data_IF_211150821693
#
_entry.id   IF_211150821693
#
_cell.length_a   1.000
_cell.length_b   1.000
_cell.length_c   1.000
_cell.angle_alpha   90.00
_cell.angle_beta   90.00
_cell.angle_gamma   90.00
#
_symmetry.space_group_name_H-M   'P 1'
#
loop_
_entity.id
_entity.type
_entity.pdbx_description
1 polymer ?
#
# COMPACT_ATOMS: atom_id res chain seq x y z
N UNK A 1 3.12 -20.78 -8.91
CA UNK A 1 3.84 -19.25 -8.99
C UNK A 1 2.93 -18.35 -7.82
N UNK A 2 3.72 -17.88 -7.17
CA UNK A 2 3.58 -16.93 -6.06
C UNK A 2 3.22 -15.57 -6.86
N UNK A 3 3.38 -15.02 -7.82
CA UNK A 3 3.74 -13.43 -8.33
C UNK A 3 3.58 -13.87 -10.20
N UNK A 4 3.17 -12.82 -10.54
CA UNK A 4 2.88 -12.31 -11.51
C UNK A 4 4.00 -11.56 -12.35
N UNK A 5 4.17 -11.78 -13.51
CA UNK A 5 4.85 -11.08 -14.20
C UNK A 5 4.25 -10.02 -14.25
N UNK A 6 5.00 -8.31 -14.26
CA UNK A 6 4.02 -7.22 -14.29
C UNK A 6 3.65 -6.77 -15.65
N UNK A 7 3.90 -7.21 -16.78
CA UNK A 7 3.65 -7.24 -18.06
C UNK A 7 2.26 -7.84 -17.94
N UNK A 8 1.84 -8.84 -17.05
CA UNK A 8 0.93 -9.39 -16.45
C UNK A 8 -0.08 -8.85 -15.74
N UNK A 9 -0.01 -8.05 -14.79
CA UNK A 9 -0.57 -6.93 -13.77
C UNK A 9 -1.30 -5.62 -14.83
N UNK A 10 -2.68 -6.14 -14.46
CA UNK A 10 -3.73 -5.34 -15.29
C UNK A 10 -3.98 -4.19 -14.68
N UNK A 11 -3.25 -3.48 -13.52
CA UNK A 11 -3.22 -2.40 -12.87
C UNK A 11 -1.34 -2.04 -13.69
N UNK A 12 -1.09 -2.18 -14.15
CA UNK A 12 0.31 -1.94 -14.84
C UNK A 12 0.43 -0.13 -14.98
N UNK A 13 -0.47 0.19 -15.30
CA UNK A 13 -0.06 1.40 -16.19
C UNK A 13 0.16 2.60 -15.25
N UNK A 14 -0.31 2.52 -13.80
CA UNK A 14 -0.12 3.16 -12.64
C UNK A 14 1.88 2.84 -12.63
N UNK A 15 2.52 2.70 -13.04
CA UNK A 15 4.11 2.38 -12.87
C UNK A 15 4.95 2.35 -14.30
N UNK A 16 3.73 2.70 -15.54
CA UNK A 16 4.11 2.76 -16.31
C UNK A 16 3.53 4.16 -17.26
N UNK A 17 2.89 5.04 -15.88
CA UNK A 17 2.25 6.30 -16.81
C UNK A 17 3.68 7.66 -17.08
N UNK A 18 3.06 7.80 -18.47
CA UNK A 18 4.18 8.98 -19.25
C UNK A 18 5.16 10.09 -18.24
N UNK A 19 3.71 10.67 -17.23
CA UNK A 19 4.36 11.43 -16.62
C UNK A 19 5.51 10.96 -15.35
N UNK A 20 4.80 10.09 -14.62
CA UNK A 20 5.80 9.37 -13.78
C UNK A 20 6.82 8.37 -13.91
N UNK A 21 7.09 8.10 -14.61
CA UNK A 21 8.87 6.94 -15.42
C UNK A 21 9.35 6.65 -14.27
N UNK A 22 8.68 5.08 -13.51
CA UNK A 22 9.72 4.38 -13.01
C UNK A 22 11.40 3.84 -14.05
N UNK A 23 12.19 3.49 -13.11
CA UNK A 23 13.06 2.56 -13.52
C UNK A 23 13.01 1.50 -14.01
N UNK A 24 14.01 0.61 -14.39
CA UNK A 24 13.60 -0.42 -14.92
C UNK A 24 14.17 -1.48 -13.45
N UNK A 25 15.39 -0.98 -12.89
CA UNK A 25 15.46 -2.20 -11.42
C UNK A 25 14.38 -1.51 -10.47
N UNK A 26 13.38 -0.58 -10.67
CA UNK A 26 12.42 0.04 -9.68
C UNK A 26 11.69 -1.20 -9.76
N UNK A 27 10.91 -1.16 -11.32
CA UNK A 27 10.06 -1.95 -11.59
C UNK A 27 10.44 -3.33 -11.34
N UNK A 28 11.41 -3.69 -11.53
CA UNK A 28 11.55 -5.24 -11.28
C UNK A 28 11.90 -5.70 -9.86
N UNK A 29 11.36 -4.62 -8.52
CA UNK A 29 10.91 -4.86 -7.48
C UNK A 29 9.38 -4.90 -7.04
N UNK A 30 8.85 -4.30 -8.11
CA UNK A 30 7.06 -4.37 -7.57
C UNK A 30 6.29 -5.92 -8.12
N UNK A 31 6.42 -6.37 -7.35
CA UNK A 31 6.01 -8.03 -7.47
C UNK A 31 4.38 -8.24 -6.83
N UNK A 32 3.58 -7.86 -8.33
CA UNK A 32 1.88 -8.37 -7.99
C UNK A 32 1.61 -9.71 -7.63
N UNK A 33 1.41 -10.10 -6.28
CA UNK A 33 0.85 -11.29 -6.37
C UNK A 33 -0.09 -12.15 -7.47
N UNK A 34 -0.41 -13.58 -7.28
CA UNK A 34 -1.37 -14.13 -8.06
C UNK A 34 -2.42 -14.24 -7.12
N UNK A 35 -3.19 -14.14 -7.61
CA UNK A 35 -5.03 -13.75 -6.61
C UNK A 35 -5.04 -15.16 -5.82
N UNK A 36 -4.35 -16.23 -6.09
CA UNK A 36 -4.80 -16.98 -5.05
C UNK A 36 -3.72 -16.88 -3.63
N UNK A 37 -2.68 -16.32 -4.18
CA UNK A 37 -1.50 -15.92 -3.13
C UNK A 37 -2.03 -14.56 -2.57
N UNK A 38 -2.55 -13.37 -2.99
CA UNK A 38 -3.30 -12.41 -2.64
C UNK A 38 -4.19 -12.42 -1.77
N UNK A 39 -5.34 -13.19 -1.92
CA UNK A 39 -6.42 -13.81 -1.31
C UNK A 39 -5.85 -14.23 0.54
N UNK A 40 -5.09 -15.03 0.10
CA UNK A 40 -4.28 -15.83 1.11
C UNK A 40 -3.81 -14.74 2.12
N UNK A 41 -2.64 -13.87 1.67
CA UNK A 41 -2.11 -12.89 2.36
C UNK A 41 -3.48 -11.80 2.67
N UNK A 42 -4.02 -11.79 2.14
CA UNK A 42 -5.38 -10.59 2.53
C UNK A 42 -6.09 -10.82 4.00
N UNK A 43 -6.54 -12.50 3.71
CA UNK A 43 -7.29 -13.10 4.79
C UNK A 43 -6.27 -13.46 6.16
N UNK A 44 -5.25 -13.75 5.79
CA UNK A 44 -4.23 -13.72 7.51
C UNK A 44 -3.84 -12.28 7.58
N UNK A 45 -3.78 -11.11 6.86
CA UNK A 45 -3.05 -9.61 7.70
C UNK A 45 -4.09 -8.82 7.60
N UNK A 46 -5.43 -8.71 6.68
CA UNK A 46 -6.36 -7.78 6.49
C UNK A 46 -8.06 -8.26 6.83
N UNK A 47 -8.35 -9.26 6.15
CA UNK A 47 -9.44 -9.54 6.87
C UNK A 47 -10.11 -11.23 6.37
N UNK A 48 -10.92 -11.26 6.80
CA UNK A 48 -10.80 -13.16 6.69
C UNK A 48 -12.33 -13.03 5.74
N UNK A 49 -12.94 -12.25 5.68
CA UNK A 49 -14.48 -12.37 4.57
C UNK A 49 -14.81 -11.33 4.26
N UNK A 50 -13.88 -9.58 4.68
CA UNK A 50 -14.62 -8.46 3.57
C UNK A 50 -13.11 -8.51 2.45
N UNK A 51 -13.86 -8.34 1.08
CA UNK A 51 -13.13 -8.33 0.13
C UNK A 51 -12.01 -7.11 -0.24
N UNK A 52 -12.62 -6.19 0.27
CA UNK A 52 -12.03 -4.75 0.10
C UNK A 52 -12.08 -3.88 1.28
N UNK A 53 -11.43 -2.44 1.69
CA UNK A 53 -11.42 -1.55 2.31
C UNK A 53 -12.94 -0.83 2.48
N UNK A 54 -13.57 -0.85 1.76
CA UNK A 54 -14.79 -0.46 1.95
C UNK A 54 -16.13 -1.30 2.83
N UNK A 55 -15.62 -2.95 2.60
CA UNK A 55 -16.81 -3.51 2.50
C UNK A 55 -15.78 -4.68 4.53
N UNK A 56 -15.41 -3.59 5.06
CA UNK A 56 -14.94 -3.87 5.96
C UNK A 56 -15.68 -4.23 7.33
N UNK A 57 -15.49 -5.31 7.89
CA UNK A 57 -17.07 -5.99 9.24
C UNK A 57 -16.24 -4.69 10.68
N UNK A 58 -16.72 -5.21 11.57
CA UNK A 58 -16.32 -4.60 12.69
C UNK A 58 -15.57 -5.78 13.52
N UNK A 59 -15.35 -7.23 13.03
CA UNK A 59 -14.13 -8.37 13.57
C UNK A 59 -13.26 -7.90 12.88
N UNK A 60 -12.95 -6.84 11.84
CA UNK A 60 -11.96 -6.97 10.91
C UNK A 60 -10.99 -5.38 11.92
N UNK A 61 -9.64 -6.23 11.94
CA UNK A 61 -8.61 -5.08 12.76
C UNK A 61 -8.66 -3.74 12.51
N UNK A 62 -8.33 -3.28 11.08
CA UNK A 62 -8.50 -2.00 10.51
C UNK A 62 -9.70 -1.00 11.21
N UNK A 63 -10.80 -1.95 11.33
CA UNK A 63 -12.14 -0.89 11.90
C UNK A 63 -12.12 -0.73 13.00
N UNK A 64 -10.76 -1.35 13.56
CA UNK A 64 -11.01 -1.26 15.31
C UNK A 64 -10.07 0.03 15.81
N UNK A 65 -11.05 1.46 16.26
CA UNK A 65 -10.11 2.55 16.49
C UNK A 65 -8.81 2.25 17.14
N UNK A 66 -8.44 1.44 17.75
CA UNK A 66 -7.29 0.94 18.75
C UNK A 66 -5.88 0.90 17.47
N UNK A 67 -6.64 0.62 16.91
CA UNK A 67 -5.60 0.16 15.26
C UNK A 67 -4.77 1.63 14.85
N UNK A 68 -5.94 2.62 15.45
CA UNK A 68 -5.31 3.76 14.69
C UNK A 68 -5.10 4.99 15.03
N UNK A 69 -3.88 6.19 15.23
CA UNK A 69 -3.90 7.21 15.94
C UNK A 69 -4.07 8.64 14.98
N UNK A 70 -3.12 9.20 14.16
CA UNK A 70 -3.48 10.44 13.88
C UNK A 70 -4.02 9.98 12.25
N UNK A 71 -4.22 10.90 11.59
CA UNK A 71 -4.61 10.96 10.06
C UNK A 71 -3.95 12.54 9.48
N UNK A 72 -3.55 12.36 8.41
CA UNK A 72 -2.63 12.80 7.45
C UNK A 72 -3.01 12.91 5.88
N UNK A 73 -3.32 14.19 5.71
CA UNK A 73 -3.27 15.01 4.43
C UNK A 73 -2.16 14.45 3.23
N UNK A 74 -2.51 13.59 2.58
CA UNK A 74 -1.33 13.27 1.84
C UNK A 74 -1.98 13.16 0.11
N UNK A 75 -2.92 13.92 -0.15
CA UNK A 75 -3.70 14.20 -1.44
C UNK A 75 -2.36 15.43 -2.02
N UNK A 76 -2.52 17.14 -0.60
CA UNK A 76 -1.70 18.04 -0.93
C UNK A 76 -0.94 17.49 -1.08
N UNK A 77 0.28 16.63 -1.04
CA UNK A 77 1.77 16.55 -1.40
C UNK A 77 2.03 15.79 -2.73
N UNK A 78 0.55 14.66 -2.78
CA UNK A 78 0.78 13.88 -4.11
C UNK A 78 0.22 15.29 -4.83
N UNK A 79 -0.40 16.23 -5.00
CA UNK A 79 -0.63 16.84 -5.61
C UNK A 79 0.30 18.08 -6.24
N UNK A 80 1.30 18.28 -5.15
CA UNK A 80 2.12 19.25 -5.51
C UNK A 80 3.55 18.74 -6.56
N UNK A 81 4.58 19.20 -7.08
CA UNK A 81 5.31 19.34 -7.57
C UNK A 81 6.74 18.69 -6.47
N UNK A 82 6.90 18.63 -5.06
CA UNK A 82 7.41 17.96 -4.50
C UNK A 82 7.95 16.29 -4.27
N UNK A 83 8.68 15.69 -4.85
CA UNK A 83 8.41 14.55 -4.78
C UNK A 83 8.22 13.80 -3.40
N UNK A 84 8.55 14.29 -2.27
CA UNK A 84 8.56 13.67 -0.89
C UNK A 84 6.99 13.29 -0.30
N UNK A 85 7.20 12.09 0.25
CA UNK A 85 5.51 12.07 0.81
C UNK A 85 5.28 13.08 2.35
N UNK A 86 4.64 12.79 2.42
CA UNK A 86 4.12 13.66 3.92
C UNK A 86 4.98 13.56 4.74
N UNK A 87 5.82 14.60 5.36
CA UNK A 87 6.83 14.35 6.31
C UNK A 87 6.20 13.26 7.76
N UNK A 88 4.51 13.47 8.41
CA UNK A 88 3.92 12.47 8.96
C UNK A 88 3.91 11.43 9.32
N UNK A 89 4.16 10.70 7.55
CA UNK A 89 4.41 9.28 7.57
C UNK A 89 5.65 9.08 7.83
N UNK A 90 6.94 9.60 7.00
CA UNK A 90 7.61 9.39 7.09
C UNK A 90 8.54 9.17 9.34
N UNK A 91 7.74 10.42 9.62
CA UNK A 91 8.20 10.00 10.88
C UNK A 91 7.58 8.92 11.72
N UNK A 92 6.03 8.08 11.44
CA UNK A 92 5.19 7.11 11.83
C UNK A 92 5.73 5.97 11.34
N UNK A 93 6.64 5.55 9.89
CA UNK A 93 7.11 4.90 10.17
C UNK A 93 8.92 4.73 10.08
N UNK A 94 9.07 4.24 10.94
CA UNK A 94 10.99 3.59 11.21
C UNK A 94 11.29 2.54 10.54
N UNK A 95 10.93 2.23 9.14
CA UNK A 95 11.44 0.98 8.51
C UNK A 95 12.79 1.45 7.73
N UNK A 96 13.35 0.46 8.15
CA UNK A 96 15.09 0.43 6.84
C UNK A 96 14.16 0.07 5.74
N UNK A 97 15.10 0.85 5.11
CA UNK A 97 15.05 1.08 3.14
C UNK A 97 14.50 -0.48 2.75
N UNK A 98 15.25 -1.63 3.42
CA UNK A 98 14.76 -2.99 2.71
C UNK A 98 13.94 -4.03 3.44
N UNK A 99 13.19 -2.98 4.48
CA UNK A 99 11.83 -4.21 4.56
C UNK A 99 10.80 -3.91 3.67
N UNK A 100 10.71 -5.51 3.40
CA UNK A 100 9.51 -6.08 2.75
C UNK A 100 7.83 -5.39 2.95
N UNK A 101 7.42 -4.73 2.04
CA UNK A 101 5.95 -3.97 2.66
C UNK A 101 5.08 -4.52 1.30
N UNK A 102 3.62 -4.49 1.92
CA UNK A 102 2.67 -5.05 0.99
C UNK A 102 2.00 -3.86 0.96
N UNK A 103 1.79 -3.85 0.07
CA UNK A 103 0.68 -2.53 -0.78
C UNK A 103 -0.70 -3.29 -0.82
N UNK A 104 -1.90 -3.38 -0.15
CA UNK A 104 -3.09 -4.15 -0.07
C UNK A 104 -4.11 -3.21 -0.81
N UNK A 105 -4.56 -3.16 -2.55
CA UNK A 105 -5.88 -2.55 -2.78
C UNK A 105 -6.87 -3.10 -2.49
N UNK A 106 -7.16 -4.35 -2.64
CA UNK A 106 -7.89 -5.66 -2.44
C UNK A 106 -7.67 -6.86 -2.36
N UNK A 107 -8.35 -7.98 -1.56
CA UNK A 107 -7.79 -9.34 -1.64
C UNK A 107 -7.61 -9.92 -2.82
N UNK A 108 -7.40 -9.61 -4.13
CA UNK A 108 -6.93 -10.32 -5.17
C UNK A 108 -5.79 -9.21 -5.52
N UNK A 109 -5.43 -7.88 -5.18
CA UNK A 109 -4.92 -7.12 -6.18
C UNK A 109 -3.75 -6.64 -4.52
N UNK A 110 -2.42 -7.52 -4.41
CA UNK A 110 -1.95 -7.16 -3.27
C UNK A 110 -0.36 -6.69 -4.15
N UNK A 111 0.19 -6.00 -4.16
CA UNK A 111 1.97 -5.48 -4.31
C UNK A 111 2.61 -6.17 -3.32
N UNK A 112 3.76 -7.03 -3.33
CA UNK A 112 5.41 -7.17 -2.37
C UNK A 112 6.21 -6.14 -3.21
N UNK A 113 7.06 -5.33 -2.47
CA UNK A 113 8.14 -4.36 -3.25
C UNK A 113 9.17 -4.23 -1.74
N UNK A 114 9.85 -3.34 -1.46
CA UNK A 114 10.98 -2.68 -0.65
C UNK A 114 10.36 -1.30 -0.24
N UNK A 115 10.66 -0.97 1.04
CA UNK A 115 10.31 0.41 1.72
C UNK A 115 10.88 0.92 0.70
N UNK A 116 11.94 0.67 0.45
CA UNK A 116 12.50 2.00 -0.50
C UNK A 116 11.81 2.57 -1.42
N UNK A 117 11.28 1.15 -2.32
CA UNK A 117 10.69 1.84 -3.69
C UNK A 117 9.63 2.44 -3.75
N UNK A 118 8.69 1.77 -2.47
CA UNK A 118 7.40 2.78 -2.14
C UNK A 118 7.48 4.24 -1.86
N UNK A 119 8.89 4.70 -1.25
CA UNK A 119 8.87 5.56 -0.61
C UNK A 119 9.49 7.00 -1.85
N UNK A 120 10.18 5.97 -2.67
CA UNK A 120 10.42 6.95 -4.13
C UNK A 120 9.54 7.07 -4.90
N UNK A 121 8.53 6.47 -5.15
CA UNK A 121 7.39 6.11 -6.02
C UNK A 121 6.08 6.33 -5.57
N UNK A 122 5.54 6.93 -4.36
CA UNK A 122 4.72 6.57 -3.62
C UNK A 122 3.34 6.93 -4.45
N UNK A 123 3.75 8.37 -5.01
CA UNK A 123 2.62 9.04 -5.87
C UNK A 123 1.99 7.64 -6.67
N UNK A 124 3.24 6.92 -7.45
CA UNK A 124 2.52 6.15 -8.48
C UNK A 124 1.52 5.16 -7.92
N UNK A 125 1.31 4.15 -6.75
CA UNK A 125 0.93 3.17 -5.69
C UNK A 125 -0.46 4.25 -5.50
N UNK A 126 -0.55 5.62 -5.81
CA UNK A 126 -2.12 6.20 -5.01
C UNK A 126 -2.30 6.64 -6.69
N UNK A 127 -2.16 6.34 -7.19
CA UNK A 127 -3.08 6.72 -9.16
C UNK A 127 -4.17 5.40 -8.83
N UNK A 128 -4.17 4.67 -7.77
CA UNK A 128 -5.29 4.10 -7.76
C UNK A 128 -5.61 3.95 -5.99
N UNK A 129 -6.06 4.87 -5.27
CA UNK A 129 -6.20 4.99 -3.92
C UNK A 129 -7.65 4.31 -3.27
N UNK A 130 -8.35 3.29 -3.66
CA UNK A 130 -9.79 2.58 -3.28
C UNK A 130 -9.33 1.99 -2.10
N UNK A 131 -9.06 2.91 -1.19
CA UNK A 131 -8.43 2.29 -0.10
C UNK A 131 -7.56 1.50 0.70
N UNK A 132 -5.91 1.59 -0.03
CA UNK A 132 -5.17 0.25 0.48
C UNK A 132 -4.82 0.25 1.10
N UNK A 133 -4.39 -0.30 1.96
CA UNK A 133 -3.89 -0.48 3.33
C UNK A 133 -2.32 -1.29 3.10
N UNK A 134 -1.37 -0.42 3.89
CA UNK A 134 0.25 -0.47 3.77
C UNK A 134 0.23 -1.19 4.42
N UNK A 135 1.18 -2.48 4.91
CA UNK A 135 1.98 -3.50 6.11
C UNK A 135 3.28 -3.64 5.48
N UNK A 136 4.27 -3.70 6.54
CA UNK A 136 5.50 -3.88 6.40
C UNK A 136 5.76 -5.51 7.18
N UNK A 137 6.49 -6.15 6.41
CA UNK A 137 6.57 -7.39 6.82
C UNK A 137 7.42 -7.79 8.38
N UNK A 138 6.81 -7.86 8.96
CA UNK A 138 7.06 -8.53 10.83
C UNK A 138 7.28 -7.31 11.40
N UNK A 139 6.29 -6.18 10.94
CA UNK A 139 6.21 -4.53 11.40
C UNK A 139 4.85 -4.56 11.73
N UNK A 140 4.73 -3.85 12.65
CA UNK A 140 3.66 -3.32 13.50
C UNK A 140 2.75 -2.31 12.97
N UNK A 141 3.91 -1.05 12.50
CA UNK A 141 3.25 -0.02 11.45
C UNK A 141 2.47 -0.39 10.49
N UNK A 142 1.67 0.24 10.38
CA UNK A 142 0.36 0.40 8.95
C UNK A 142 -0.05 1.49 8.65
N UNK A 143 -0.52 2.06 7.42
CA UNK A 143 -1.10 3.14 7.15
C UNK A 143 -2.27 2.38 6.20
N UNK A 144 -3.23 3.06 6.37
CA UNK A 144 -4.93 3.35 5.45
C UNK A 144 -5.33 4.65 4.48
N UNK A 145 -4.50 4.80 3.61
CA UNK A 145 -5.09 5.33 2.32
C UNK A 145 -6.65 5.64 2.43
N UNK A 146 -7.19 6.88 2.22
CA UNK A 146 -8.54 6.62 1.53
C UNK A 146 -8.94 7.65 0.81
N UNK A 147 -9.71 7.64 -0.47
CA UNK A 147 -10.08 8.34 -1.69
C UNK A 147 -10.44 9.76 -1.27
N UNK A 148 -10.58 10.21 -0.04
CA UNK A 148 -10.79 11.65 -0.05
C UNK A 148 -9.60 12.56 0.67
N UNK A 149 -8.51 11.84 0.64
CA UNK A 149 -7.18 12.57 0.58
C UNK A 149 -6.41 12.53 1.74
N UNK A 150 -7.19 11.30 3.07
CA UNK A 150 -6.28 11.42 4.25
C UNK A 150 -5.76 9.64 4.43
N UNK A 151 -4.72 9.53 4.97
CA UNK A 151 -4.50 8.69 5.58
C UNK A 151 -4.49 8.31 6.89
N UNK A 152 -4.64 7.28 7.60
CA UNK A 152 -4.66 6.65 8.88
C UNK A 152 -3.09 5.96 9.40
N UNK A 153 -2.61 6.67 10.38
CA UNK A 153 -1.59 6.23 10.78
C UNK A 153 -1.63 5.20 11.81
N UNK A 154 -1.28 3.75 11.82
CA UNK A 154 -1.59 2.88 12.63
C UNK A 154 -1.01 1.71 13.17
N UNK A 155 -1.26 0.82 14.03
CA UNK A 155 -0.59 -0.48 13.84
C UNK A 155 -1.60 -1.83 13.85
N UNK A 156 -0.85 -3.06 13.09
CA UNK A 156 -1.55 -3.58 12.75
C UNK A 156 -1.01 -5.13 13.94
N UNK A 157 -1.97 -5.75 14.72
CA UNK A 157 -1.80 -6.29 15.61
C UNK A 157 -0.67 -7.44 15.60
#
# INVERSE_FOLDING_TARGET
MSYLPLDQYQRKWIFTHQSMPLPEEDLAQIKPMTAQRAAQFWKDNISAQSPDSERLSSQDWPMHNKAWGDEVDWMAEWESDDPEMPVAITQHIDWQDDVTIYFCYEKYNILETKWSVFKRHWKNFLFYDDGPILIGRRRKEALWFHSNGLVKLGQHQ
#
